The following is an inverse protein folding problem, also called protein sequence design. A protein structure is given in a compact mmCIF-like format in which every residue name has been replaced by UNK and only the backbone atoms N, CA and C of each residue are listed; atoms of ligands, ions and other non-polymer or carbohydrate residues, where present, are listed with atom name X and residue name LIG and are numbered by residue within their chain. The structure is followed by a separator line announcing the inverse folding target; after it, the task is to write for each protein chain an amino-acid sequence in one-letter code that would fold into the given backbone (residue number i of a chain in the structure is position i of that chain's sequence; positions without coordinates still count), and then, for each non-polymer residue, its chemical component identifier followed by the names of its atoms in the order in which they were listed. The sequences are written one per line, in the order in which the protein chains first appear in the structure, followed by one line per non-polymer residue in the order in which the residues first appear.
data_IF_429409419934
#
_entry.id   IF_429409419934
#
_cell.length_a   1.000
_cell.length_b   1.000
_cell.length_c   1.000
_cell.angle_alpha   90.00
_cell.angle_beta   90.00
_cell.angle_gamma   90.00
#
_symmetry.space_group_name_H-M   'P 1'
#
loop_
_entity.id
_entity.type
_entity.pdbx_description
1 polymer ?
#
# COMPACT_ATOMS: atom_id res chain seq x y z
N UNK A 1 -12.43 38.93 -25.05
CA UNK A 1 -11.86 37.43 -25.53
C UNK A 1 -11.83 36.51 -24.61
N UNK A 2 -12.91 35.64 -24.64
CA UNK A 2 -12.97 34.60 -23.55
C UNK A 2 -12.22 33.25 -23.80
N UNK A 3 -11.59 33.22 -22.90
CA UNK A 3 -10.96 31.84 -22.65
C UNK A 3 -11.14 30.40 -22.08
N UNK A 4 -12.28 29.82 -22.27
CA UNK A 4 -12.89 28.85 -21.92
C UNK A 4 -12.05 28.09 -21.25
N UNK A 5 -12.02 27.69 -20.15
CA UNK A 5 -11.75 26.67 -19.23
C UNK A 5 -12.47 25.08 -19.58
N UNK A 6 -11.56 24.51 -20.44
CA UNK A 6 -12.34 23.07 -20.35
C UNK A 6 -12.43 22.39 -18.99
N UNK A 7 -13.25 22.01 -18.17
CA UNK A 7 -13.53 21.09 -17.21
C UNK A 7 -13.40 20.08 -17.74
N UNK A 8 -12.02 19.52 -17.33
CA UNK A 8 -12.06 17.72 -17.48
C UNK A 8 -13.24 17.20 -16.41
N UNK A 9 -14.48 16.70 -17.17
CA UNK A 9 -15.34 15.69 -16.61
C UNK A 9 -14.51 13.98 -16.83
N UNK A 10 -14.14 14.06 -15.58
CA UNK A 10 -14.11 12.33 -14.95
C UNK A 10 -15.30 11.61 -15.42
N UNK A 11 -14.94 10.88 -16.82
CA UNK A 11 -16.73 10.00 -16.95
C UNK A 11 -16.07 8.89 -16.29
N UNK A 12 -16.58 8.49 -15.31
CA UNK A 12 -16.32 7.00 -14.81
C UNK A 12 -16.80 6.29 -15.80
N UNK A 13 -16.31 5.24 -16.40
CA UNK A 13 -16.64 4.35 -17.39
C UNK A 13 -17.46 3.43 -16.23
N UNK A 14 -18.97 3.20 -16.58
CA UNK A 14 -19.69 2.56 -16.38
C UNK A 14 -19.62 1.06 -16.57
N UNK A 15 -18.39 0.13 -15.14
CA UNK A 15 -18.85 -1.01 -14.93
C UNK A 15 -17.34 -1.48 -14.37
N UNK A 16 -16.84 -1.02 -13.74
CA UNK A 16 -15.64 -0.82 -12.85
C UNK A 16 -16.28 -1.51 -11.46
N UNK A 17 -16.37 -2.94 -11.04
CA UNK A 17 -16.42 -3.23 -9.91
C UNK A 17 -16.08 -2.84 -8.65
N UNK A 18 -17.01 -2.32 -8.02
CA UNK A 18 -16.99 -1.83 -6.56
C UNK A 18 -15.51 -2.47 -6.08
N UNK A 19 -14.40 -1.47 -5.29
CA UNK A 19 -13.42 -2.25 -4.76
C UNK A 19 -13.27 -2.26 -3.39
N UNK A 20 -13.48 -2.95 -2.13
CA UNK A 20 -13.67 -2.91 -0.89
C UNK A 20 -12.48 -3.01 0.09
N UNK A 21 -11.78 -1.84 0.50
CA UNK A 21 -10.77 -1.84 1.40
C UNK A 21 -10.95 -1.87 3.01
N UNK A 22 -10.28 -3.15 3.11
CA UNK A 22 -10.42 -3.10 4.66
C UNK A 22 -9.11 -2.92 5.01
N UNK A 23 -8.90 -1.84 6.30
CA UNK A 23 -7.52 -2.00 7.42
C UNK A 23 -7.31 -2.81 8.15
N UNK A 24 -6.04 -3.47 7.87
CA UNK A 24 -5.12 -4.57 9.01
C UNK A 24 -4.58 -3.31 9.89
N UNK A 25 -3.74 -3.86 11.11
CA UNK A 25 -3.05 -3.26 12.09
C UNK A 25 -1.84 -2.36 11.12
N UNK A 26 -1.56 -1.74 11.19
CA UNK A 26 0.28 -1.20 10.70
C UNK A 26 -0.07 -0.94 9.37
N UNK A 27 0.64 -1.33 8.56
CA UNK A 27 1.21 -1.22 7.19
C UNK A 27 0.01 -2.34 6.31
N UNK A 28 -0.67 -2.97 6.82
CA UNK A 28 -1.69 -3.78 6.50
C UNK A 28 -2.77 -3.44 6.11
N UNK A 29 -2.92 -3.98 4.46
CA UNK A 29 -4.41 -3.46 3.83
C UNK A 29 -4.91 -4.43 3.35
N UNK A 30 -6.11 -5.37 2.92
CA UNK A 30 -7.13 -6.01 2.00
C UNK A 30 -7.98 -5.18 0.79
N UNK A 31 -7.47 -5.85 0.05
CA UNK A 31 -8.85 -5.26 -1.35
C UNK A 31 -9.09 -6.02 -1.57
N UNK A 32 -10.79 -6.41 -1.97
CA UNK A 32 -11.58 -7.08 -2.09
C UNK A 32 -12.44 -6.62 -3.38
N UNK A 33 -12.56 -7.28 -4.39
CA UNK A 33 -13.20 -7.02 -5.80
C UNK A 33 -13.85 -8.53 -6.62
N UNK A 34 -14.58 -8.62 -6.87
CA UNK A 34 -15.29 -9.80 -7.48
C UNK A 34 -14.88 -11.40 -7.05
N UNK A 35 -15.34 -11.36 -6.05
CA UNK A 35 -14.66 -12.44 -4.62
C UNK A 35 -13.41 -12.44 -4.56
N UNK A 36 -12.29 -11.41 -4.99
CA UNK A 36 -11.52 -11.94 -5.19
C UNK A 36 -10.78 -11.19 -3.95
N UNK A 37 -9.56 -11.47 -3.62
CA UNK A 37 -8.83 -10.78 -2.22
C UNK A 37 -7.06 -10.69 -2.85
N UNK A 38 -6.73 -9.60 -2.34
CA UNK A 38 -5.29 -8.82 -2.85
C UNK A 38 -4.91 -8.48 -0.98
N UNK A 39 -3.84 -8.92 -0.99
CA UNK A 39 -3.31 -8.41 0.79
C UNK A 39 -1.96 -7.76 0.58
N UNK A 40 -1.84 -6.42 0.84
CA UNK A 40 -0.53 -5.89 0.74
C UNK A 40 -0.07 -5.47 2.74
N UNK A 41 1.45 -6.20 2.35
CA UNK A 41 2.13 -5.92 3.60
C UNK A 41 1.93 -6.29 5.00
N UNK A 42 1.52 -8.02 5.11
CA UNK A 42 1.05 -8.56 6.18
C UNK A 42 2.20 -9.14 7.16
N UNK A 43 3.13 -7.76 7.65
CA UNK A 43 3.68 -8.38 8.18
C UNK A 43 3.59 -8.31 10.11
N UNK A 44 4.99 -8.29 10.93
CA UNK A 44 4.27 -9.18 12.13
C UNK A 44 3.33 -8.60 12.95
N UNK A 45 3.06 -7.40 12.85
CA UNK A 45 2.22 -6.67 13.56
C UNK A 45 0.67 -6.59 13.39
N UNK A 46 0.71 -7.39 12.29
CA UNK A 46 -0.91 -7.01 11.62
C UNK A 46 -1.60 -8.25 12.38
N UNK A 47 -2.65 -8.88 11.88
CA UNK A 47 -3.39 -10.29 12.45
C UNK A 47 -3.44 -11.39 11.70
N UNK A 48 -3.30 -12.60 12.55
CA UNK A 48 -2.74 -13.58 11.80
C UNK A 48 -3.52 -14.05 10.86
N UNK A 49 -5.17 -13.52 10.72
CA UNK A 49 -6.01 -13.73 10.25
C UNK A 49 -5.81 -12.65 8.52
N UNK A 50 -5.29 -12.11 8.76
CA UNK A 50 -4.82 -10.62 7.47
C UNK A 50 -5.20 -11.79 6.16
N UNK A 51 -4.08 -12.76 6.06
CA UNK A 51 -3.86 -13.61 4.83
C UNK A 51 -4.73 -14.73 4.47
N UNK A 52 -5.93 -14.61 5.71
CA UNK A 52 -7.14 -15.36 4.95
C UNK A 52 -7.64 -15.49 4.10
N UNK A 53 -7.74 -16.30 2.76
CA UNK A 53 -8.76 -16.75 1.41
C UNK A 53 -7.58 -15.27 1.10
N UNK A 54 -6.69 -14.87 0.88
CA UNK A 54 -5.37 -14.13 -0.25
C UNK A 54 -5.72 -14.96 -1.54
N UNK A 55 -5.61 -14.38 -2.69
CA UNK A 55 -5.40 -14.73 -4.20
C UNK A 55 -4.04 -14.48 -4.38
N UNK A 56 -3.91 -12.92 -3.85
CA UNK A 56 -2.70 -12.05 -4.17
C UNK A 56 -2.59 -11.83 -3.07
N UNK A 57 -0.92 -11.58 -2.28
CA UNK A 57 -0.22 -11.44 -1.55
C UNK A 57 1.07 -10.15 -2.70
N UNK A 58 0.69 -9.26 -1.69
CA UNK A 58 2.04 -7.71 -2.22
C UNK A 58 2.87 -7.62 -0.86
N UNK A 59 4.41 -7.53 -1.13
CA UNK A 59 5.14 -6.81 -0.37
C UNK A 59 5.74 -6.00 -0.44
N UNK A 60 6.03 -4.90 0.17
CA UNK A 60 6.88 -3.70 -0.42
C UNK A 60 8.20 -3.49 0.09
N UNK A 61 9.07 -4.47 0.95
CA UNK A 61 10.09 -4.52 1.63
C UNK A 61 10.22 -5.51 2.99
N UNK A 62 11.45 -5.31 3.13
CA UNK A 62 11.84 -6.85 3.99
C UNK A 62 11.79 -6.68 5.33
N UNK A 63 11.52 -5.74 5.78
CA UNK A 63 11.46 -5.60 7.02
C UNK A 63 10.07 -6.16 8.07
N UNK A 64 10.31 -6.64 8.84
CA UNK A 64 9.34 -7.56 10.12
C UNK A 64 7.80 -6.98 10.07
N UNK A 65 7.73 -5.57 10.22
CA UNK A 65 6.63 -4.55 10.43
C UNK A 65 5.75 -4.87 9.09
N UNK A 66 6.21 -5.27 7.47
CA UNK A 66 5.70 -5.44 6.43
C UNK A 66 5.67 -7.05 5.90
N UNK A 67 6.80 -7.53 6.39
CA UNK A 67 7.01 -9.26 5.98
C UNK A 67 7.27 -10.05 7.04
N UNK A 68 6.53 -10.77 6.87
CA UNK A 68 6.22 -12.35 8.05
C UNK A 68 6.37 -13.43 7.28
N UNK A 69 7.74 -14.15 7.21
CA UNK A 69 7.90 -15.17 6.22
C UNK A 69 7.47 -16.04 6.59
N UNK A 70 7.11 -16.83 8.22
CA UNK A 70 6.35 -17.87 8.75
C UNK A 70 4.47 -17.36 8.51
N UNK A 71 3.95 -16.45 8.56
CA UNK A 71 2.82 -16.22 8.18
C UNK A 71 2.60 -16.58 6.50
N UNK A 72 3.70 -15.85 5.52
CA UNK A 72 3.06 -16.09 4.31
C UNK A 72 3.77 -17.41 3.75
N UNK A 73 4.87 -18.30 4.65
CA UNK A 73 4.15 -19.93 4.19
C UNK A 73 3.31 -20.49 4.18
N UNK A 74 2.92 -20.09 5.80
CA UNK A 74 1.36 -20.68 5.92
C UNK A 74 0.06 -20.45 5.00
N UNK A 75 0.17 -19.22 4.59
CA UNK A 75 -0.82 -18.39 3.32
C UNK A 75 -0.85 -19.24 2.24
N UNK A 76 0.62 -19.39 2.13
CA UNK A 76 1.10 -20.68 0.67
C UNK A 76 0.67 -21.74 0.64
N UNK A 77 0.66 -22.43 2.19
CA UNK A 77 0.35 -23.81 1.67
C UNK A 77 -0.90 -23.97 2.32
N UNK A 78 -1.85 -23.10 2.98
CA UNK A 78 -3.22 -22.95 3.19
C UNK A 78 -3.76 -23.43 1.98
N UNK A 79 -3.61 -22.22 0.39
CA UNK A 79 -4.09 -21.80 -0.51
C UNK A 79 -2.83 -22.25 -1.70
N UNK A 80 -3.45 -23.09 -2.44
CA UNK A 80 -2.21 -23.66 -3.49
C UNK A 80 -2.64 -22.76 -4.84
N UNK A 81 -3.54 -21.62 -4.66
CA UNK A 81 -3.50 -20.74 -6.05
C UNK A 81 -3.00 -19.51 -5.68
N UNK A 82 -2.69 -19.20 -3.94
CA UNK A 82 -1.90 -17.79 -4.12
C UNK A 82 -0.87 -17.69 -4.51
N UNK A 83 -1.05 -16.52 -4.89
CA UNK A 83 0.29 -15.88 -5.76
C UNK A 83 1.28 -15.01 -4.33
N UNK A 84 2.69 -14.84 -4.33
CA UNK A 84 2.98 -13.45 -3.85
C UNK A 84 4.29 -12.98 -4.79
N UNK A 85 4.00 -11.68 -4.98
CA UNK A 85 4.57 -10.82 -5.68
C UNK A 85 5.37 -9.66 -4.89
N UNK A 86 6.88 -10.10 -4.99
CA UNK A 86 7.58 -9.26 -4.11
C UNK A 86 8.99 -8.66 -4.35
N UNK A 87 9.62 -8.02 -3.91
CA UNK A 87 11.13 -7.78 -4.36
C UNK A 87 12.33 -9.29 -3.91
N UNK A 88 13.18 -9.21 -4.88
CA UNK A 88 14.50 -10.35 -4.43
C UNK A 88 14.82 -10.97 -2.97
N UNK A 89 14.84 -9.54 -2.56
CA UNK A 89 15.27 -10.20 -1.14
C UNK A 89 14.51 -10.83 -0.40
N UNK A 90 12.73 -10.73 -0.12
CA UNK A 90 12.05 -11.34 0.01
C UNK A 90 11.61 -12.64 -0.37
N UNK A 91 11.47 -12.70 -2.28
CA UNK A 91 11.43 -13.64 -2.92
C UNK A 91 12.16 -14.94 -2.83
N UNK A 92 13.80 -14.45 -2.39
CA UNK A 92 14.76 -15.25 -2.30
C UNK A 92 14.49 -16.28 -0.80
N UNK A 93 13.80 -15.83 -0.06
CA UNK A 93 13.26 -16.85 1.26
C UNK A 93 12.43 -17.79 0.74
N UNK A 94 10.93 -17.56 0.23
CA UNK A 94 10.15 -18.19 -0.27
C UNK A 94 10.21 -18.95 -1.60
N UNK A 95 10.90 -19.07 -2.41
CA UNK A 95 10.65 -19.15 -3.92
C UNK A 95 10.91 -20.50 -3.73
N UNK A 96 12.14 -21.34 -3.74
CA UNK A 96 11.95 -22.50 -3.44
C UNK A 96 11.66 -23.07 -3.13
N UNK A 97 10.48 -22.86 -1.61
CA UNK A 97 9.43 -23.66 -1.58
C UNK A 97 7.99 -23.64 -2.09
N UNK A 98 8.00 -22.77 -3.23
CA UNK A 98 6.84 -22.10 -4.01
C UNK A 98 6.97 -21.95 -5.00
N UNK A 99 7.36 -22.75 -6.21
CA UNK A 99 8.11 -22.27 -7.57
C UNK A 99 6.99 -22.33 -8.09
N UNK A 100 7.53 -21.17 -9.14
CA UNK A 100 5.72 -20.73 -10.00
C UNK A 100 4.71 -20.00 -9.11
N UNK A 101 4.57 -19.58 -8.19
CA UNK A 101 3.98 -19.07 -6.91
C UNK A 101 4.22 -17.61 -6.47
N UNK A 102 5.87 -17.32 -6.17
CA UNK A 102 6.74 -16.43 -5.82
C UNK A 102 7.07 -15.85 -6.95
N UNK A 103 6.88 -14.45 -7.44
CA UNK A 103 7.41 -13.75 -8.39
C UNK A 103 8.09 -12.34 -7.86
N UNK A 104 8.72 -12.25 -8.56
CA UNK A 104 10.03 -10.65 -7.94
C UNK A 104 9.35 -10.03 -8.77
N UNK A 105 9.52 -8.64 -8.21
CA UNK A 105 8.98 -7.16 -9.19
C UNK A 105 10.13 -6.32 -8.57
N UNK A 106 10.27 -4.82 -9.33
CA UNK A 106 11.02 -4.14 -9.25
C UNK A 106 9.69 -2.75 -10.03
N UNK A 107 10.77 -1.56 -9.36
CA UNK A 107 10.39 -0.67 -10.33
C UNK A 107 10.22 -0.49 -11.89
N UNK A 108 9.07 0.01 -12.38
CA UNK A 108 8.51 -0.10 -13.67
C UNK A 108 8.16 -1.30 -14.23
N UNK A 109 7.81 -2.09 -13.27
CA UNK A 109 6.71 -3.19 -13.97
C UNK A 109 5.29 -3.39 -13.63
N UNK A 110 4.72 -3.98 -14.26
CA UNK A 110 3.25 -3.91 -14.37
C UNK A 110 2.75 -5.96 -14.46
N UNK A 111 1.89 -5.82 -14.08
CA UNK A 111 1.48 -7.00 -13.83
C UNK A 111 0.16 -7.60 -13.47
N UNK A 112 -0.64 -8.33 -13.80
CA UNK A 112 -2.15 -8.77 -13.47
C UNK A 112 -2.22 -10.27 -12.45
N UNK A 113 -2.98 -10.19 -11.63
CA UNK A 113 -3.01 -10.99 -10.59
C UNK A 113 -4.20 -11.55 -9.91
N UNK A 114 -5.08 -12.69 -9.79
CA UNK A 114 -6.14 -12.89 -9.49
C UNK A 114 -7.65 -11.63 -10.19
N UNK A 115 -7.47 -10.66 -11.67
CA UNK A 115 -8.28 -10.01 -11.98
C UNK A 115 -7.81 -8.70 -11.45
N UNK A 116 -6.77 -8.49 -10.40
CA UNK A 116 -5.39 -7.18 -9.95
C UNK A 116 -5.10 -6.09 -11.06
N UNK A 117 -4.92 -5.57 -11.50
CA UNK A 117 -3.97 -4.55 -12.33
C UNK A 117 -3.17 -3.92 -11.78
N UNK A 118 -1.40 -4.39 -11.50
CA UNK A 118 -0.78 -3.57 -10.37
C UNK A 118 0.59 -2.89 -10.93
N UNK A 119 0.34 -2.00 -10.74
CA UNK A 119 1.56 -1.04 -11.36
C UNK A 119 2.76 -1.35 -10.27
N UNK A 120 4.16 -1.00 -10.69
CA UNK A 120 5.15 -1.51 -9.41
C UNK A 120 5.81 0.12 -9.53
N UNK A 121 6.22 1.00 -8.34
CA UNK A 121 7.06 2.05 -8.21
C UNK A 121 7.94 1.86 -6.54
N UNK A 122 9.23 2.94 -6.92
CA UNK A 122 10.05 3.08 -6.08
C UNK A 122 11.56 2.07 -6.37
N UNK A 123 12.54 1.81 -5.70
CA UNK A 123 13.57 1.41 -5.53
C UNK A 123 14.34 1.37 -4.10
N UNK A 124 13.87 2.13 -3.35
CA UNK A 124 15.21 2.28 -2.24
C UNK A 124 13.96 2.86 -1.15
N UNK A 125 13.97 2.34 0.29
CA UNK A 125 13.27 2.74 1.38
C UNK A 125 13.86 3.73 1.84
N UNK A 126 12.74 4.81 2.11
CA UNK A 126 13.68 6.49 3.20
C UNK A 126 14.49 5.94 3.99
N UNK A 127 15.40 7.00 3.98
CA UNK A 127 16.69 6.98 4.86
C UNK A 127 16.32 6.91 6.09
N UNK A 128 16.29 5.81 7.05
CA UNK A 128 16.19 6.03 8.46
C UNK A 128 17.67 6.64 9.11
N UNK A 129 18.83 6.21 8.87
CA UNK A 129 19.98 7.00 9.53
C UNK A 129 20.74 7.05 8.37
N UNK A 130 22.07 7.96 8.25
CA UNK A 130 22.87 7.66 6.81
C UNK A 130 23.90 6.47 7.50
N UNK A 131 24.41 6.29 8.57
CA UNK A 131 24.68 4.72 8.92
C UNK A 131 23.86 3.50 9.02
N UNK A 132 23.04 3.60 8.68
CA UNK A 132 21.80 2.55 8.47
C UNK A 132 22.04 2.08 6.61
N UNK A 133 22.25 0.89 6.50
CA UNK A 133 22.26 0.62 4.69
C UNK A 133 20.61 0.82 4.39
N UNK A 134 20.64 1.43 3.31
CA UNK A 134 19.23 1.91 2.86
C UNK A 134 19.27 0.31 2.15
N UNK A 135 17.80 -0.38 2.12
CA UNK A 135 17.19 -1.45 1.28
C UNK A 135 16.31 -1.26 0.46
N UNK A 136 15.83 -1.86 -0.35
CA UNK A 136 14.98 -1.90 -1.78
C UNK A 136 14.24 -2.13 -0.86
N UNK A 137 12.65 -0.63 -1.37
CA UNK A 137 11.70 -0.70 -1.51
C UNK A 137 10.74 -0.78 -2.18
N UNK A 138 9.20 -1.07 -2.69
CA UNK A 138 8.74 -0.65 -4.30
C UNK A 138 6.98 -0.68 -3.16
N UNK A 139 6.58 0.66 -4.29
CA UNK A 139 5.00 1.00 -3.45
C UNK A 139 4.17 0.21 -4.77
N UNK A 140 3.26 0.20 -4.67
CA UNK A 140 1.78 -0.92 -5.64
C UNK A 140 0.58 -0.02 -5.76
N UNK A 141 0.51 0.26 -6.84
CA UNK A 141 -0.47 1.04 -7.68
C UNK A 141 -1.69 0.31 -8.62
N UNK A 142 -2.47 -0.23 -7.51
CA UNK A 142 -3.42 -1.34 -7.90
C UNK A 142 -4.76 -0.81 -8.33
N UNK A 143 -4.92 -1.28 -9.43
CA UNK A 143 -5.93 -0.75 -10.36
C UNK A 143 -5.83 0.41 -11.32
N UNK A 144 -4.97 1.10 -10.32
CA UNK A 144 -4.74 2.62 -11.07
C UNK A 144 -5.81 3.75 -10.16
N UNK A 145 -6.46 2.74 -9.25
CA UNK A 145 -6.91 3.25 -7.65
C UNK A 145 -6.27 3.61 -6.27
N UNK A 146 -5.77 2.89 -5.88
CA UNK A 146 -5.11 2.81 -4.64
C UNK A 146 -3.16 2.52 -4.69
N UNK A 147 -2.88 3.36 -4.27
CA UNK A 147 -1.45 3.49 -3.90
C UNK A 147 -0.82 3.19 -2.40
N UNK A 148 -0.46 2.08 -2.94
CA UNK A 148 0.48 1.76 -1.32
C UNK A 148 2.18 1.75 -1.63
N UNK A 149 2.75 2.93 -0.96
CA UNK A 149 3.86 3.47 -0.90
C UNK A 149 5.13 2.54 -0.37
N UNK A 150 4.63 1.23 0.61
CA UNK A 150 5.84 0.83 1.63
C UNK A 150 6.22 1.92 2.56
N UNK A 151 7.83 2.16 2.55
CA UNK A 151 8.07 2.58 3.24
C UNK A 151 8.89 3.40 3.18
N UNK A 152 8.25 4.43 1.87
CA UNK A 152 9.00 5.69 1.02
C UNK A 152 8.09 6.59 0.85
N UNK A 153 8.39 7.98 0.50
CA UNK A 153 7.44 9.15 -0.29
C UNK A 153 7.50 9.20 -2.01
N UNK A 154 7.69 7.83 -2.32
CA UNK A 154 7.65 7.51 -4.03
C UNK A 154 6.61 8.75 -4.53
N UNK A 155 6.37 9.36 -5.22
CA UNK A 155 5.25 9.93 -6.23
C UNK A 155 5.24 9.20 -7.02
N UNK A 156 4.11 8.71 -7.70
CA UNK A 156 3.72 7.79 -9.05
C UNK A 156 3.86 8.86 -10.08
N UNK A 157 3.74 8.15 -11.56
CA UNK A 157 3.97 9.41 -12.52
C UNK A 157 2.16 9.04 -12.70
N UNK A 158 1.44 8.05 -12.13
CA UNK A 158 -0.13 7.94 -12.59
C UNK A 158 -0.68 8.75 -11.91
N UNK A 159 -1.93 9.32 -12.16
CA UNK A 159 -3.18 9.68 -11.03
C UNK A 159 -3.06 8.72 -9.55
N UNK A 160 -3.68 9.16 -8.48
CA UNK A 160 -3.96 8.25 -7.60
C UNK A 160 -5.28 9.02 -6.84
N UNK A 161 -6.60 7.81 -6.85
CA UNK A 161 -7.65 8.65 -6.21
C UNK A 161 -7.26 7.89 -4.86
N UNK A 162 -6.88 6.91 -3.89
CA UNK A 162 -6.72 6.56 -2.68
C UNK A 162 -5.10 6.30 -2.35
N UNK A 163 -4.61 7.06 -1.61
CA UNK A 163 -3.08 7.31 -1.13
C UNK A 163 -3.53 6.39 0.10
N UNK A 164 -2.43 5.21 0.21
CA UNK A 164 -2.40 4.62 1.54
C UNK A 164 -1.10 5.57 2.30
N UNK A 165 -1.03 6.11 2.84
CA UNK A 165 -0.13 7.03 3.56
C UNK A 165 0.18 6.51 4.79
N UNK A 166 1.81 6.23 4.85
CA UNK A 166 2.90 6.60 5.75
C UNK A 166 2.53 7.34 6.49
N UNK A 167 2.00 7.63 7.89
CA UNK A 167 1.66 8.63 8.86
C UNK A 167 3.12 9.04 9.43
N UNK A 168 3.72 7.68 10.15
CA UNK A 168 4.56 7.95 11.13
C UNK A 168 5.46 6.65 11.38
N UNK A 169 6.94 7.00 11.18
CA UNK A 169 8.01 6.13 11.22
C UNK A 169 9.32 6.97 11.81
N UNK A 170 10.14 5.98 11.89
CA UNK A 170 11.65 6.48 12.61
C UNK A 170 12.32 7.32 11.45
N UNK A 171 11.51 7.24 10.05
CA UNK A 171 12.28 7.99 9.40
C UNK A 171 12.12 9.28 8.51
N UNK A 172 10.30 9.39 8.85
CA UNK A 172 9.57 10.19 8.67
C UNK A 172 9.30 11.22 9.68
N UNK A 173 8.95 12.48 8.84
CA UNK A 173 8.52 13.76 9.40
C UNK A 173 7.50 14.28 8.92
N UNK A 174 6.47 14.41 10.19
CA UNK A 174 5.14 14.99 9.85
C UNK A 174 5.01 16.13 8.57
N UNK A 175 5.89 17.17 8.59
CA UNK A 175 6.13 18.01 7.40
C UNK A 175 6.41 17.64 5.90
N UNK A 176 7.09 16.44 5.82
CA UNK A 176 7.74 15.57 4.69
C UNK A 176 6.09 14.61 4.66
N UNK A 177 5.76 14.34 5.55
CA UNK A 177 3.99 13.54 5.47
C UNK A 177 3.25 14.08 4.68
N UNK A 178 2.92 15.74 5.08
CA UNK A 178 1.92 16.59 4.32
C UNK A 178 2.63 16.97 3.20
N UNK A 179 3.76 17.11 3.04
CA UNK A 179 4.63 17.73 1.42
C UNK A 179 3.95 16.32 0.42
N UNK A 180 4.40 15.25 0.94
CA UNK A 180 4.18 14.26 0.26
C UNK A 180 2.66 14.58 -0.13
N UNK A 181 1.71 14.50 0.31
CA UNK A 181 0.33 14.58 0.18
C UNK A 181 -0.17 15.49 -1.30
N UNK A 182 1.02 16.52 -0.71
CA UNK A 182 0.78 17.66 -1.64
C UNK A 182 0.97 17.11 -2.89
N UNK A 183 2.05 16.05 -3.24
CA UNK A 183 3.69 16.05 -4.55
C UNK A 183 2.23 14.87 -5.21
N UNK A 184 1.70 14.36 -4.41
CA UNK A 184 0.71 12.97 -4.98
C UNK A 184 -0.83 13.71 -5.37
N UNK A 185 -0.85 14.59 -4.66
CA UNK A 185 -2.62 15.32 -5.09
C UNK A 185 -3.12 14.12 -5.20
N UNK A 186 -3.54 12.92 -4.46
CA UNK A 186 -4.85 12.41 -4.50
C UNK A 186 -5.85 12.61 -4.03
N UNK A 187 -7.20 12.29 -4.54
CA UNK A 187 -8.39 12.54 -3.61
C UNK A 187 -8.78 12.12 -2.43
N UNK A 188 -8.18 11.32 -2.00
CA UNK A 188 -7.92 11.33 -0.39
C UNK A 188 -7.18 10.16 -0.14
N UNK A 189 -6.31 10.53 1.36
CA UNK A 189 -5.28 10.02 1.69
C UNK A 189 -6.04 8.83 2.96
N UNK A 190 -5.66 7.53 3.11
CA UNK A 190 -5.88 7.06 4.41
C UNK A 190 -4.60 6.55 5.06
N UNK A 191 -4.89 6.14 6.74
CA UNK A 191 -3.40 6.51 6.94
C UNK A 191 -3.16 5.08 7.09
N UNK A 192 -1.87 4.71 6.79
CA UNK A 192 -1.20 3.42 7.35
C UNK A 192 0.09 3.57 8.22
N UNK A 193 1.00 2.58 8.63
CA UNK A 193 1.94 2.67 9.01
C UNK A 193 2.08 3.36 10.49
N UNK A 194 1.15 2.93 10.96
CA UNK A 194 0.24 3.99 12.24
C UNK A 194 0.35 2.90 13.38
N UNK A 195 0.46 2.12 13.94
CA UNK A 195 0.36 1.33 15.23
C UNK A 195 1.50 1.65 15.87
N UNK A 196 2.31 2.53 15.93
CA UNK A 196 3.29 3.24 16.52
C UNK A 196 2.68 4.87 17.32
N UNK A 197 1.95 5.23 16.41
CA UNK A 197 1.06 6.64 17.45
C UNK A 197 0.15 6.34 18.63
N UNK A 198 0.49 6.73 19.05
CA UNK A 198 -0.59 6.59 20.37
C UNK A 198 -2.16 7.29 20.15
N UNK A 199 -3.06 7.09 20.91
CA UNK A 199 -4.32 7.86 20.88
C UNK A 199 -4.19 9.30 20.93
N UNK A 200 -3.48 9.78 21.96
CA UNK A 200 -3.20 11.47 22.13
C UNK A 200 -2.10 11.89 20.78
N UNK A 201 -1.71 11.24 20.07
CA UNK A 201 -0.74 11.75 19.04
C UNK A 201 -1.62 12.05 17.75
N UNK A 202 -2.56 10.85 17.38
CA UNK A 202 -3.36 10.80 16.40
C UNK A 202 -4.17 12.06 15.97
N UNK A 203 -5.28 12.87 17.14
CA UNK A 203 -5.82 13.68 16.91
C UNK A 203 -4.90 15.04 16.25
N UNK A 204 -3.83 14.97 16.59
CA UNK A 204 -2.79 15.65 16.06
C UNK A 204 -2.53 15.69 14.57
N UNK A 205 -2.05 14.61 14.09
CA UNK A 205 -1.63 14.06 12.58
C UNK A 205 -2.58 14.12 12.01
N UNK A 206 -3.96 14.45 12.59
CA UNK A 206 -4.76 13.60 11.30
C UNK A 206 -5.64 15.64 11.37
N UNK A 207 -5.38 16.27 12.55
CA UNK A 207 -5.37 17.80 12.09
C UNK A 207 -4.43 18.27 11.14
N UNK A 208 -3.47 17.78 11.23
CA UNK A 208 -2.43 19.01 10.41
C UNK A 208 -2.42 18.41 9.38
N UNK A 209 -2.78 16.65 8.79
CA UNK A 209 -2.42 16.48 7.40
C UNK A 209 -3.89 16.47 6.96
N UNK A 210 -4.97 16.87 7.63
CA UNK A 210 -6.17 17.34 6.75
C UNK A 210 -6.45 18.49 6.90
N UNK A 211 -6.09 19.70 7.38
CA UNK A 211 -5.87 20.88 7.07
C UNK A 211 -4.51 21.33 6.50
N UNK A 212 -3.48 20.99 5.63
CA UNK A 212 -2.63 21.15 5.24
C UNK A 212 -2.37 20.49 3.87
N UNK A 213 -2.45 19.10 3.90
CA UNK A 213 -1.94 18.00 2.61
C UNK A 213 -3.24 18.26 1.32
N UNK A 214 -3.93 19.42 1.15
CA UNK A 214 -5.01 19.30 0.28
C UNK A 214 -5.61 18.12 -0.44
N UNK A 215 -5.86 17.35 0.64
CA UNK A 215 -6.57 16.26 0.25
C UNK A 215 -7.96 15.54 1.38
N UNK A 216 -9.05 14.87 0.92
CA UNK A 216 -9.51 14.34 2.22
C UNK A 216 -8.50 13.92 2.57
N UNK A 217 -8.68 13.56 3.82
CA UNK A 217 -7.99 12.78 5.04
C UNK A 217 -8.57 12.01 5.69
N UNK A 218 -8.07 10.45 5.96
CA UNK A 218 -9.05 9.49 6.76
C UNK A 218 -8.55 8.93 7.61
N UNK A 219 -8.81 7.79 8.20
CA UNK A 219 -8.23 7.06 9.45
C UNK A 219 -9.34 6.03 9.49
N UNK A 220 -8.98 4.50 9.42
CA UNK A 220 -9.86 3.37 9.35
C UNK A 220 -9.29 2.81 10.70
N UNK A 221 -9.75 2.21 11.42
CA UNK A 221 -9.66 0.95 12.67
C UNK A 221 -9.15 -0.03 11.94
N UNK A 222 -8.45 -1.22 12.31
CA UNK A 222 -7.87 -2.31 11.93
C UNK A 222 -9.11 -3.04 12.41
N UNK A 223 -9.52 -3.54 11.27
CA UNK A 223 -11.05 -4.08 10.79
C UNK A 223 -12.06 -3.17 9.73
N UNK A 224 -12.05 -2.00 10.04
CA UNK A 224 -12.95 -1.08 9.05
C UNK A 224 -12.47 -1.35 8.09
N UNK A 225 -14.12 -1.09 6.81
CA UNK A 225 -13.52 -0.92 5.40
C UNK A 225 -14.34 0.09 4.94
N UNK A 226 -13.69 0.42 3.60
CA UNK A 226 -14.49 2.02 3.05
C UNK A 226 -14.52 1.57 1.36
N UNK A 227 -15.06 1.22 0.84
CA UNK A 227 -15.58 1.28 -0.79
C UNK A 227 -14.96 2.28 -1.66
N UNK A 228 -13.97 1.89 -2.52
CA UNK A 228 -12.72 2.57 -3.90
C UNK A 228 -13.59 3.21 -4.77
#
# INVERSE_FOLDING_TARGET
MDAGRQRYGHEREKGAAAMRLTKKTHACVRLEKDGRTLVIDPGAFTEADAVTGADVILVTHEHADHFDGDRLRAALEASPAAELWTLRSVAGQLSAAFPGRVHTVGHGDAFSAAGFDVRVYGELHAVIHPDIPRITNVGYLVDGTVFHPGDALTVPDHPVDTLLLPVQAPWSKISEVIEYVREVRPRRSLDVHDALLTELARPIYDHQIGGLGGAEHGRLAPGESTDL
#
